data_IF_447639138807
#
_entry.id   IF_447639138807
#
_cell.length_a   1.000
_cell.length_b   1.000
_cell.length_c   1.000
_cell.angle_alpha   90.00
_cell.angle_beta   90.00
_cell.angle_gamma   90.00
#
_symmetry.space_group_name_H-M   'P 1'
#
loop_
_entity.id
_entity.type
_entity.pdbx_description
1 polymer ?
#
# COMPACT_ATOMS: atom_id res chain seq x y z
N UNK A 1 -15.67 75.26 12.44
CA UNK A 1 -14.48 74.72 12.45
C UNK A 1 -14.67 73.31 12.69
N UNK A 2 -14.57 72.82 11.12
CA UNK A 2 -14.58 71.10 10.70
C UNK A 2 -13.62 70.41 10.73
N UNK A 3 -12.79 69.65 11.08
CA UNK A 3 -12.01 68.57 11.44
C UNK A 3 -12.00 67.28 10.69
N UNK A 4 -11.17 67.65 9.68
CA UNK A 4 -11.14 66.31 9.07
C UNK A 4 -10.44 65.11 9.51
N UNK A 5 -11.11 63.79 9.97
CA UNK A 5 -10.95 62.93 10.25
C UNK A 5 -9.68 62.09 8.89
N UNK A 6 -8.41 62.20 8.82
CA UNK A 6 -7.63 60.99 8.28
C UNK A 6 -7.66 59.60 8.58
N UNK A 7 -8.16 59.05 7.33
CA UNK A 7 -8.49 57.35 7.38
C UNK A 7 -7.55 57.17 6.62
N UNK A 8 -6.47 56.39 7.62
CA UNK A 8 -5.59 55.64 7.19
C UNK A 8 -5.60 53.83 6.14
N UNK A 9 -5.46 53.86 5.28
CA UNK A 9 -6.29 52.76 4.69
C UNK A 9 -4.86 52.07 4.97
N UNK A 10 -5.41 50.61 6.16
CA UNK A 10 -4.47 49.72 6.11
C UNK A 10 -4.13 48.57 4.57
N UNK A 11 -3.06 48.51 4.23
CA UNK A 11 -3.46 47.82 3.23
C UNK A 11 -2.91 46.30 3.76
N UNK A 12 -3.73 45.61 3.91
CA UNK A 12 -3.59 43.89 4.44
C UNK A 12 -2.64 43.05 3.32
N UNK A 13 -1.58 43.01 3.03
CA UNK A 13 -0.98 42.15 2.32
C UNK A 13 -1.27 40.61 2.65
N UNK A 14 -1.90 40.08 1.52
CA UNK A 14 -2.41 38.99 1.92
C UNK A 14 -1.33 38.10 0.89
N UNK A 15 -0.56 37.04 1.86
CA UNK A 15 0.54 36.28 1.54
C UNK A 15 -0.26 35.39 1.10
N UNK A 16 0.53 34.78 -0.33
CA UNK A 16 0.13 33.59 -1.03
C UNK A 16 0.11 32.34 -0.20
N UNK A 17 -0.96 31.61 0.27
CA UNK A 17 -1.10 30.67 1.73
C UNK A 17 0.01 29.37 0.19
N UNK A 18 0.94 29.84 0.55
CA UNK A 18 1.97 28.15 0.23
C UNK A 18 1.66 27.25 0.82
N UNK A 19 1.01 26.08 0.07
CA UNK A 19 1.03 24.74 0.59
C UNK A 19 1.43 23.97 1.73
N UNK A 20 0.60 24.46 3.03
CA UNK A 20 1.32 24.27 4.15
C UNK A 20 1.90 22.69 3.72
N UNK A 21 3.03 21.92 3.81
CA UNK A 21 3.18 20.65 3.91
C UNK A 21 2.69 20.48 4.96
N UNK A 22 2.17 19.01 4.87
CA UNK A 22 1.12 18.04 5.75
C UNK A 22 2.10 17.76 6.92
N UNK A 23 2.31 18.02 7.99
CA UNK A 23 3.29 17.16 9.11
C UNK A 23 3.13 15.68 8.98
N UNK A 24 1.82 15.08 8.90
CA UNK A 24 1.96 13.50 8.32
C UNK A 24 2.21 12.96 7.78
N UNK A 25 3.15 13.69 6.33
CA UNK A 25 3.89 13.15 5.41
C UNK A 25 4.61 12.15 5.48
N UNK A 26 5.63 12.71 6.33
CA UNK A 26 6.65 11.18 6.27
C UNK A 26 6.61 10.57 7.24
N UNK A 27 5.31 10.66 8.14
CA UNK A 27 4.68 9.05 9.17
C UNK A 27 3.91 8.53 8.20
N UNK A 28 3.25 8.71 7.12
CA UNK A 28 2.68 8.14 6.35
C UNK A 28 3.30 7.17 5.42
N UNK A 29 4.53 7.82 4.08
CA UNK A 29 5.24 7.42 3.57
C UNK A 29 6.06 6.49 4.47
N UNK A 30 6.25 6.55 5.70
CA UNK A 30 7.52 6.28 6.75
C UNK A 30 6.65 4.35 6.89
N UNK A 31 5.48 4.17 7.41
CA UNK A 31 4.18 3.07 7.78
C UNK A 31 4.41 2.48 6.58
N UNK A 32 3.83 2.83 5.77
CA UNK A 32 3.72 2.41 4.16
C UNK A 32 4.81 1.17 3.68
N UNK A 33 6.47 2.24 4.32
CA UNK A 33 7.19 1.04 3.43
C UNK A 33 7.46 -0.10 4.34
N UNK A 34 6.91 -0.55 5.15
CA UNK A 34 6.85 -1.64 6.14
C UNK A 34 6.20 -2.84 5.38
N UNK A 35 5.51 -2.33 4.14
CA UNK A 35 4.95 -2.86 3.52
C UNK A 35 5.56 -2.46 2.27
N UNK A 36 6.37 -2.63 1.96
CA UNK A 36 7.58 -2.73 0.80
C UNK A 36 7.37 -3.81 -0.21
N UNK A 37 7.60 -4.92 0.73
CA UNK A 37 7.69 -6.44 -0.07
C UNK A 37 6.75 -6.94 -0.35
N UNK A 38 5.14 -6.15 -0.61
CA UNK A 38 3.81 -6.38 -1.38
C UNK A 38 3.96 -5.37 -2.31
N UNK A 39 4.93 -4.88 -2.54
CA UNK A 39 5.34 -4.44 -4.29
C UNK A 39 5.72 -5.17 -5.31
N UNK A 40 4.60 -5.52 -6.37
CA UNK A 40 5.46 -6.39 -7.54
C UNK A 40 3.97 -6.81 -8.25
N UNK A 41 4.28 -7.43 -9.06
CA UNK A 41 2.88 -8.67 -9.97
C UNK A 41 3.24 -10.22 -8.29
N UNK A 42 2.23 -11.16 -8.77
CA UNK A 42 2.08 -11.98 -7.82
C UNK A 42 0.94 -12.81 -8.90
N UNK A 43 1.54 -13.84 -8.83
CA UNK A 43 0.27 -14.90 -9.08
C UNK A 43 0.13 -16.34 -8.36
N UNK A 44 -1.09 -16.97 -8.06
CA UNK A 44 -1.59 -17.73 -6.80
C UNK A 44 -2.78 -18.46 -7.27
N UNK A 45 -2.90 -18.90 -6.09
CA UNK A 45 -4.08 -20.02 -6.35
C UNK A 45 -5.34 -19.47 -4.84
N UNK A 46 -6.64 -19.30 -4.71
CA UNK A 46 -6.84 -19.04 -3.79
C UNK A 46 -8.21 -20.93 -3.60
N UNK A 47 -8.31 -20.73 -1.89
CA UNK A 47 -9.16 -21.82 -2.23
C UNK A 47 -9.71 -21.50 -0.29
N UNK A 48 -10.30 -22.40 0.24
CA UNK A 48 -10.96 -22.65 1.88
C UNK A 48 -9.73 -22.94 2.31
N UNK A 49 -9.77 -22.43 3.51
CA UNK A 49 -8.38 -22.87 4.27
C UNK A 49 -9.36 -23.38 5.21
N UNK A 50 -8.88 -24.62 4.53
CA UNK A 50 -9.10 -26.01 5.57
C UNK A 50 -7.93 -27.70 5.48
N UNK A 51 -7.95 -27.69 5.95
CA UNK A 51 -6.15 -29.28 6.01
C UNK A 51 -6.74 -30.04 4.87
N UNK A 52 -8.28 -30.32 4.72
CA UNK A 52 -8.14 -30.99 3.37
C UNK A 52 -9.40 -30.57 2.56
N UNK A 53 -9.31 -29.70 1.44
CA UNK A 53 -10.10 -29.54 0.37
C UNK A 53 -10.78 -30.59 0.39
N UNK A 54 -11.83 -30.71 -0.46
CA UNK A 54 -12.83 -31.29 -1.03
C UNK A 54 -12.88 -31.05 -2.72
N UNK A 55 -13.25 -32.47 -3.51
CA UNK A 55 -12.95 -31.91 -4.75
C UNK A 55 -14.31 -30.65 -5.31
N UNK A 56 -15.00 -30.73 -4.47
CA UNK A 56 -16.26 -29.46 -4.66
C UNK A 56 -15.89 -28.20 -4.33
N UNK A 57 -14.91 -28.40 -3.29
CA UNK A 57 -14.58 -27.26 -2.38
C UNK A 57 -14.32 -25.77 -4.11
N UNK A 58 -14.48 -24.61 -3.90
CA UNK A 58 -13.78 -23.61 -5.30
C UNK A 58 -12.70 -23.30 -5.15
N UNK A 59 -11.58 -23.92 -6.00
CA UNK A 59 -10.41 -23.49 -6.14
C UNK A 59 -10.56 -21.92 -7.68
N UNK A 60 -9.31 -21.31 -7.13
CA UNK A 60 -9.56 -20.51 -8.58
C UNK A 60 -8.07 -19.92 -8.66
N UNK A 61 -7.55 -19.41 -9.35
CA UNK A 61 -6.58 -18.68 -9.71
C UNK A 61 -6.57 -17.56 -9.54
N UNK A 62 -5.74 -16.54 -8.95
CA UNK A 62 -5.60 -15.15 -9.35
C UNK A 62 -4.83 -14.52 -9.45
N UNK A 63 -4.23 -13.55 -10.03
CA UNK A 63 -3.08 -12.71 -10.40
C UNK A 63 -2.73 -11.47 -9.71
N UNK A 64 -2.43 -11.02 -8.94
CA UNK A 64 -2.57 -9.50 -7.94
C UNK A 64 -1.45 -8.37 -8.42
N UNK A 65 -1.48 -7.57 -9.16
CA UNK A 65 -0.42 -6.52 -8.25
C UNK A 65 -0.48 -5.72 -7.90
N UNK A 66 0.66 -4.73 -6.79
CA UNK A 66 0.35 -4.31 -5.94
C UNK A 66 1.76 -3.16 -6.06
N UNK A 67 1.12 -1.60 -6.02
CA UNK A 67 1.76 -0.90 -6.73
C UNK A 67 1.75 0.59 -5.40
N UNK A 68 2.84 1.29 -5.40
CA UNK A 68 2.80 2.84 -4.73
C UNK A 68 1.50 3.55 -5.75
N UNK A 69 1.06 4.24 -5.06
CA UNK A 69 0.24 5.48 -5.59
C UNK A 69 0.76 6.98 -5.08
N UNK A 70 0.80 7.92 -5.72
CA UNK A 70 1.76 9.31 -5.23
C UNK A 70 0.31 10.11 -6.26
N UNK A 71 -0.44 11.20 -5.56
CA UNK A 71 -0.61 12.38 -6.02
C UNK A 71 -1.25 13.62 -4.83
N UNK A 72 -0.60 14.39 -5.17
CA UNK A 72 0.52 15.82 -4.84
C UNK A 72 1.20 15.22 -3.50
N UNK A 73 0.53 15.49 -2.55
CA UNK A 73 1.25 15.10 -1.20
C UNK A 73 0.72 13.70 -0.31
N UNK A 74 -0.26 12.78 -1.18
CA UNK A 74 -1.22 11.96 -0.42
C UNK A 74 -0.38 10.67 -1.14
N UNK A 75 0.32 9.70 -0.55
CA UNK A 75 0.89 7.91 -1.01
C UNK A 75 -0.12 6.97 0.05
N UNK A 76 -0.09 5.82 -1.09
CA UNK A 76 -1.12 5.09 -1.10
C UNK A 76 -0.58 3.57 -1.24
N UNK A 77 -0.76 2.44 -0.77
CA UNK A 77 -0.80 1.56 -1.76
C UNK A 77 -2.12 0.87 -2.71
N UNK A 78 -2.14 0.74 -3.51
CA UNK A 78 -3.09 -0.19 -4.58
C UNK A 78 -2.83 -1.70 -4.93
N UNK A 79 -3.65 -2.64 -4.67
CA UNK A 79 -3.92 -3.70 -5.49
C UNK A 79 -5.06 -3.58 -6.38
N UNK A 80 -4.41 -4.08 -7.67
CA UNK A 80 -5.25 -4.73 -8.76
C UNK A 80 -5.01 -6.28 -8.74
N UNK A 81 -6.56 -7.13 -9.03
CA UNK A 81 -6.68 -8.27 -9.37
C UNK A 81 -7.42 -8.34 -10.23
N UNK A 82 -6.61 -9.48 -11.29
CA UNK A 82 -7.15 -10.46 -12.16
C UNK A 82 -7.42 -11.58 -11.87
N UNK A 83 -8.25 -12.14 -12.95
CA UNK A 83 -9.14 -13.59 -12.75
C UNK A 83 -9.71 -14.11 -10.90
N UNK A 84 -9.22 -13.06 -10.03
CA UNK A 84 -9.92 -13.51 -8.96
C UNK A 84 -11.25 -13.22 -8.66
N UNK A 85 -11.57 -14.25 -7.17
CA UNK A 85 -12.96 -14.32 -6.82
C UNK A 85 -13.61 -13.45 -6.14
N UNK A 86 -12.88 -12.99 -5.31
CA UNK A 86 -13.20 -12.48 -3.56
C UNK A 86 -13.34 -11.08 -3.80
N UNK A 87 -12.07 -9.96 -4.99
CA UNK A 87 -11.87 -8.99 -4.81
C UNK A 87 -11.51 -8.41 -6.41
N UNK A 88 -11.82 -7.25 -6.72
CA UNK A 88 -11.48 -6.23 -8.23
C UNK A 88 -10.12 -5.65 -7.60
N UNK A 89 -10.22 -5.02 -6.47
CA UNK A 89 -9.09 -3.99 -6.62
C UNK A 89 -9.02 -3.82 -4.65
N UNK A 90 -7.92 -3.20 -4.27
CA UNK A 90 -7.82 -2.33 -3.00
C UNK A 90 -6.99 -1.08 -2.76
N UNK A 91 -7.15 -0.53 -1.85
CA UNK A 91 -6.74 1.17 -1.68
C UNK A 91 -5.95 0.42 -0.21
N UNK A 92 -4.81 0.98 0.34
CA UNK A 92 -3.93 0.53 1.43
C UNK A 92 -3.49 2.17 1.64
N UNK A 93 -3.74 2.93 3.29
CA UNK A 93 -3.62 4.00 3.12
C UNK A 93 -3.11 3.25 4.79
N UNK A 94 -2.04 4.51 5.30
CA UNK A 94 -1.94 4.64 6.50
C UNK A 94 -2.76 5.93 7.28
N UNK A 95 -3.51 5.65 8.79
CA UNK A 95 -4.31 6.43 9.15
C UNK A 95 -3.32 7.41 10.40
N UNK A 96 -2.84 8.16 10.27
CA UNK A 96 -1.72 8.53 11.33
C UNK A 96 -2.14 8.96 12.65
N UNK A 97 -3.64 9.51 12.39
CA UNK A 97 -4.26 10.05 13.78
C UNK A 97 -4.75 9.35 14.78
N UNK A 98 -5.18 7.76 14.06
CA UNK A 98 -5.59 6.51 14.56
C UNK A 98 -4.48 5.56 14.47
N UNK A 99 -2.85 6.08 14.05
CA UNK A 99 -2.10 5.03 14.59
C UNK A 99 -2.54 3.79 13.48
N UNK A 100 -3.02 3.66 12.51
CA UNK A 100 -3.75 1.96 11.56
C UNK A 100 -3.44 2.39 10.42
N UNK A 101 -3.43 0.89 9.81
CA UNK A 101 -3.44 0.99 8.61
C UNK A 101 -4.85 0.67 8.05
N UNK A 102 -5.64 1.31 6.95
CA UNK A 102 -6.84 1.38 6.57
C UNK A 102 -6.76 0.67 4.65
N UNK A 103 -7.45 -0.59 4.61
CA UNK A 103 -7.88 -1.03 3.41
C UNK A 103 -9.29 -1.12 3.27
N UNK A 104 -9.14 -0.50 1.81
CA UNK A 104 -10.32 -0.12 1.05
C UNK A 104 -10.83 -1.07 0.14
N UNK A 105 -10.96 -2.78 0.26
CA UNK A 105 -11.42 -3.22 -0.98
C UNK A 105 -12.60 -3.22 -1.74
N UNK A 106 -12.44 -3.43 -3.06
CA UNK A 106 -13.30 -3.76 -4.19
C UNK A 106 -13.73 -4.52 -4.18
N UNK A 107 -15.16 -5.59 -3.66
CA UNK A 107 -15.44 -7.05 -3.71
C UNK A 107 -15.65 -7.03 -5.07
N UNK A 108 -15.96 -8.49 -5.59
CA UNK A 108 -16.21 -8.72 -6.69
C UNK A 108 -17.33 -8.19 -7.33
N UNK A 109 -18.76 -7.91 -6.35
CA UNK A 109 -19.74 -7.28 -6.75
C UNK A 109 -20.04 -6.16 -6.95
N UNK A 110 -18.73 -4.98 -6.50
CA UNK A 110 -18.41 -4.16 -6.79
C UNK A 110 -18.53 -3.12 -5.36
N UNK A 111 -19.12 -3.80 -4.09
CA UNK A 111 -19.10 -3.23 -2.80
C UNK A 111 -17.81 -2.96 -2.25
N UNK A 112 -17.51 -1.75 -1.63
CA UNK A 112 -16.99 -1.22 -0.79
C UNK A 112 -17.11 -2.01 0.30
N UNK A 113 -15.55 -2.24 0.94
CA UNK A 113 -15.05 -2.86 2.44
C UNK A 113 -14.28 -2.68 2.77
N UNK A 114 -14.24 -1.52 4.29
CA UNK A 114 -13.27 -1.01 5.07
C UNK A 114 -13.10 -1.87 6.13
N UNK A 115 -11.60 -1.98 6.10
CA UNK A 115 -10.32 -2.97 7.25
C UNK A 115 -10.02 -2.16 7.79
N UNK A 116 -9.82 -1.76 9.19
CA UNK A 116 -8.96 -0.82 9.85
C UNK A 116 -8.14 -1.89 10.70
N UNK A 117 -6.52 -1.70 10.61
CA UNK A 117 -5.77 -2.04 11.91
C UNK A 117 -4.13 -2.39 12.16
N UNK A 118 -3.53 -3.19 12.08
CA UNK A 118 -2.32 -3.13 12.56
C UNK A 118 -1.02 -3.74 11.91
N UNK A 119 0.17 -3.86 11.95
CA UNK A 119 1.31 -4.97 11.59
C UNK A 119 1.48 -5.40 13.14
N UNK A 120 1.33 -6.94 13.17
CA UNK A 120 2.01 -7.34 14.22
C UNK A 120 2.63 -8.82 13.95
N UNK A 121 4.01 -8.49 14.30
CA UNK A 121 5.06 -9.87 13.82
C UNK A 121 4.88 -10.03 12.16
N UNK A 122 4.99 -8.98 11.54
CA UNK A 122 5.15 -9.11 9.99
C UNK A 122 3.89 -9.50 9.52
N UNK A 123 2.71 -9.45 10.16
CA UNK A 123 1.31 -9.94 9.19
C UNK A 123 0.35 -8.38 9.88
N UNK A 124 0.26 -7.22 8.25
CA UNK A 124 -0.80 -6.84 8.52
C UNK A 124 -2.20 -7.07 8.89
N UNK A 125 -2.66 -6.73 9.80
CA UNK A 125 -4.04 -7.58 10.30
C UNK A 125 -5.20 -6.66 10.31
N UNK A 126 -6.36 -6.75 9.76
CA UNK A 126 -7.09 -6.12 9.71
C UNK A 126 -8.29 -6.05 9.89
N UNK A 127 -9.39 -6.03 10.34
CA UNK A 127 -10.72 -6.09 10.63
C UNK A 127 -11.73 -5.06 10.19
N UNK A 128 -12.88 -5.94 10.23
CA UNK A 128 -14.10 -4.85 10.08
C UNK A 128 -15.18 -5.37 10.83
N UNK A 129 -16.43 -4.81 11.00
CA UNK A 129 -17.89 -5.56 11.23
C UNK A 129 -18.48 -5.07 10.50
N UNK A 130 -18.79 -6.56 9.51
CA UNK A 130 -20.52 -6.86 8.94
C UNK A 130 -21.20 -5.96 8.71
N UNK A 131 -21.88 -4.99 8.53
CA UNK A 131 -23.44 -4.37 8.86
C UNK A 131 -24.96 -5.09 9.20
N UNK A 132 -24.68 -6.31 8.26
CA UNK A 132 -25.98 -7.04 7.56
C UNK A 132 -26.05 -8.14 9.00
N UNK A 133 -24.85 -8.63 9.35
CA UNK A 133 -24.69 -9.74 9.90
C UNK A 133 -23.97 -9.55 11.38
N UNK A 134 -23.29 -8.51 11.55
CA UNK A 134 -22.73 -8.01 12.54
C UNK A 134 -21.45 -8.94 12.94
N UNK A 135 -21.14 -10.11 11.73
CA UNK A 135 -19.73 -10.83 12.35
C UNK A 135 -18.31 -9.64 12.01
N UNK A 136 -17.77 -10.15 13.20
CA UNK A 136 -16.26 -9.82 12.54
C UNK A 136 -15.66 -10.43 11.45
N UNK A 137 -15.48 -9.22 10.86
CA UNK A 137 -14.51 -10.04 9.44
C UNK A 137 -12.92 -9.14 9.09
N UNK A 138 -12.29 -10.68 9.30
CA UNK A 138 -10.55 -10.23 8.91
C UNK A 138 -10.33 -10.62 7.83
N UNK A 139 -8.73 -9.59 7.47
CA UNK A 139 -7.84 -10.21 6.28
C UNK A 139 -6.68 -9.96 7.32
N UNK A 140 -5.74 -11.53 6.89
CA UNK A 140 -4.52 -10.91 7.19
C UNK A 140 -3.25 -11.37 6.21
N UNK A 141 -2.60 -10.61 5.62
CA UNK A 141 -1.30 -9.98 4.63
C UNK A 141 -0.10 -10.80 5.39
N UNK A 142 0.91 -11.16 4.31
CA UNK A 142 2.06 -11.28 5.10
C UNK A 142 2.80 -12.07 3.67
N UNK A 143 4.24 -11.14 4.15
CA UNK A 143 5.23 -12.46 3.06
C UNK A 143 5.87 -13.40 3.79
N UNK A 144 6.72 -14.56 2.92
CA UNK A 144 7.31 -15.49 3.41
C UNK A 144 8.39 -15.65 2.23
N UNK A 145 9.45 -16.55 2.94
CA UNK A 145 10.09 -17.36 1.87
C UNK A 145 10.93 -15.82 1.48
N UNK A 146 11.44 -15.28 2.22
CA UNK A 146 12.25 -14.32 1.87
C UNK A 146 11.51 -12.89 0.63
N UNK A 147 10.16 -13.00 1.06
CA UNK A 147 9.57 -12.01 -0.33
C UNK A 147 8.85 -12.56 -1.01
N UNK A 148 9.40 -14.08 -1.61
CA UNK A 148 8.60 -14.62 -3.01
C UNK A 148 7.54 -14.86 -3.03
N UNK A 149 6.82 -15.39 -1.49
CA UNK A 149 5.80 -16.03 -1.37
C UNK A 149 4.63 -14.75 -0.49
N UNK A 150 3.77 -14.21 -1.28
CA UNK A 150 2.56 -13.32 -0.58
C UNK A 150 1.62 -14.27 -0.09
N UNK A 151 0.72 -13.97 1.08
CA UNK A 151 -0.59 -15.02 1.41
C UNK A 151 -0.95 -13.72 1.91
N UNK A 152 -2.78 -13.95 1.61
CA UNK A 152 -3.52 -13.31 2.24
C UNK A 152 -4.55 -14.29 2.99
N UNK A 153 -5.42 -14.25 4.25
CA UNK A 153 -6.21 -15.22 4.28
C UNK A 153 -7.39 -13.89 4.87
N UNK A 154 -8.74 -14.84 4.75
CA UNK A 154 -10.42 -14.36 5.28
C UNK A 154 -10.57 -15.32 6.20
N UNK A 155 -10.92 -14.73 7.32
CA UNK A 155 -11.61 -15.14 8.65
C UNK A 155 -12.51 -14.30 8.70
N UNK A 156 -13.85 -15.12 9.49
CA UNK A 156 -14.72 -14.59 10.04
C UNK A 156 -15.48 -15.10 11.44
N UNK A 157 -15.79 -14.02 12.87
CA UNK A 157 -16.38 -14.26 13.94
C UNK A 157 -17.32 -14.11 13.65
N UNK A 158 -18.51 -14.86 14.36
CA UNK A 158 -19.89 -14.64 14.52
C UNK A 158 -20.07 -13.77 15.57
N UNK A 159 -20.95 -13.02 15.79
CA UNK A 159 -21.41 -11.59 16.47
C UNK A 159 -21.40 -12.74 18.25
N UNK A 160 -21.16 -12.32 19.18
CA UNK A 160 -21.20 -13.41 20.31
C UNK A 160 -20.43 -14.30 20.44
N UNK A 161 -19.40 -14.68 19.77
CA UNK A 161 -18.48 -15.32 19.57
C UNK A 161 -17.64 -15.32 19.68
N UNK A 162 -16.50 -16.42 20.36
CA UNK A 162 -14.66 -15.78 20.25
C UNK A 162 -14.28 -17.16 19.31
N UNK A 163 -14.91 -17.29 18.05
CA UNK A 163 -14.06 -18.57 17.33
C UNK A 163 -14.07 -18.39 15.92
N UNK A 164 -13.16 -18.06 15.61
CA UNK A 164 -12.41 -17.65 14.10
C UNK A 164 -13.22 -18.71 13.12
N UNK A 165 -13.77 -18.71 12.24
CA UNK A 165 -13.72 -19.59 10.99
C UNK A 165 -12.78 -18.70 10.16
N UNK A 166 -12.21 -19.83 9.74
CA UNK A 166 -11.02 -19.54 8.39
C UNK A 166 -12.02 -19.49 6.95
N UNK A 167 -12.37 -18.67 6.78
CA UNK A 167 -12.93 -18.94 5.06
C UNK A 167 -12.07 -19.45 3.85
N UNK A 168 -10.88 -18.21 3.78
CA UNK A 168 -10.68 -18.64 2.04
C UNK A 168 -8.59 -18.07 3.15
N UNK A 169 -8.03 -19.08 1.89
CA UNK A 169 -6.29 -18.28 1.81
C UNK A 169 -6.30 -18.49 0.54
N UNK A 170 -5.64 -17.18 0.35
CA UNK A 170 -4.69 -17.18 -1.32
C UNK A 170 -3.46 -17.03 -0.92
N UNK A 171 -3.12 -17.86 -1.77
CA UNK A 171 -1.11 -17.81 -1.97
C UNK A 171 -0.75 -17.86 -3.42
N UNK A 172 0.17 -16.59 -3.13
CA UNK A 172 0.95 -16.31 -4.43
C UNK A 172 2.29 -16.71 -4.53
N UNK A 173 3.15 -17.08 -5.94
CA UNK A 173 4.43 -16.76 -6.14
C UNK A 173 4.83 -15.04 -6.81
N UNK A 174 5.95 -14.66 -6.30
CA UNK A 174 5.92 -13.24 -7.00
C UNK A 174 6.35 -13.67 -8.93
N UNK A 175 5.62 -12.78 -8.92
CA UNK A 175 6.15 -12.92 -10.81
C UNK A 175 7.23 -12.40 -10.86
N UNK A 176 8.75 -12.97 -12.15
CA UNK A 176 9.89 -12.17 -11.96
C UNK A 176 10.98 -12.48 -11.75
N UNK A 177 10.90 -13.22 -10.47
CA UNK A 177 12.17 -14.08 -9.58
C UNK A 177 12.44 -15.19 -10.05
N UNK A 178 13.63 -15.62 -10.52
CA UNK A 178 14.12 -17.01 -10.70
C UNK A 178 13.90 -17.52 -9.76
N UNK A 179 13.74 -18.54 -8.99
CA UNK A 179 14.28 -19.42 -7.82
C UNK A 179 15.60 -19.73 -8.16
N UNK A 180 16.07 -19.26 -7.27
CA UNK A 180 17.70 -19.70 -7.65
C UNK A 180 19.12 -18.84 -8.09
N UNK A 181 18.87 -17.68 -8.37
CA UNK A 181 19.89 -16.14 -8.34
C UNK A 181 19.41 -15.10 -7.41
N UNK A 182 20.38 -14.91 -6.77
CA UNK A 182 20.88 -13.41 -6.33
C UNK A 182 21.15 -12.86 -6.91
N UNK A 183 19.86 -12.20 -7.49
CA UNK A 183 20.27 -11.21 -8.63
C UNK A 183 20.64 -9.61 -7.54
N UNK A 184 21.52 -9.45 -7.96
CA UNK A 184 21.53 -7.66 -7.51
C UNK A 184 20.47 -7.19 -7.11
N UNK A 185 20.12 -7.04 -5.70
CA UNK A 185 19.01 -5.98 -5.03
C UNK A 185 19.12 -5.04 -5.48
N UNK A 186 18.69 -4.13 -6.72
CA UNK A 186 18.89 -2.96 -6.69
C UNK A 186 18.00 -2.15 -5.81
N UNK A 187 17.80 -0.78 -5.37
CA UNK A 187 16.91 -0.08 -4.54
C UNK A 187 16.33 1.00 -4.92
N UNK A 188 15.11 1.00 -5.16
CA UNK A 188 14.25 1.66 -5.43
C UNK A 188 14.30 3.23 -4.97
N UNK A 189 14.52 4.03 -6.17
CA UNK A 189 14.99 5.50 -5.91
C UNK A 189 13.69 6.72 -4.94
N UNK A 190 13.17 5.91 -5.52
CA UNK A 190 11.21 6.12 -4.53
C UNK A 190 11.08 5.95 -3.39
N UNK A 191 10.89 4.52 -3.56
CA UNK A 191 10.57 4.28 -2.29
C UNK A 191 11.33 3.19 -1.35
N UNK A 192 12.21 3.28 -2.21
CA UNK A 192 13.25 2.06 -1.33
C UNK A 192 13.57 0.85 -0.86
N UNK A 193 12.57 0.30 -1.81
CA UNK A 193 12.04 -1.12 -1.74
C UNK A 193 12.82 -1.82 -3.43
N UNK A 194 12.74 -3.09 -3.72
CA UNK A 194 13.40 -3.72 -4.42
C UNK A 194 13.07 -3.53 -6.05
N UNK A 195 14.12 -2.97 -6.78
CA UNK A 195 14.37 -1.83 -8.18
C UNK A 195 14.43 -2.92 -8.88
N UNK A 196 13.53 -3.23 -9.83
CA UNK A 196 13.41 -4.03 -11.05
C UNK A 196 13.29 -3.62 -11.92
N UNK A 197 12.73 -2.49 -12.24
CA UNK A 197 12.54 -1.59 -13.37
C UNK A 197 13.78 -0.57 -13.56
N UNK A 198 14.77 -0.38 -14.39
CA UNK A 198 15.53 0.27 -14.63
C UNK A 198 14.81 1.88 -15.67
N UNK A 199 15.23 3.08 -15.01
CA UNK A 199 14.80 4.22 -15.48
C UNK A 199 15.91 5.28 -15.42
N UNK A 200 15.94 6.11 -16.79
CA UNK A 200 17.23 6.83 -17.07
C UNK A 200 16.91 8.24 -16.39
N UNK A 201 18.08 8.94 -15.87
CA UNK A 201 17.66 10.65 -16.28
C UNK A 201 19.08 11.30 -16.47
N UNK A 202 19.44 12.34 -17.10
CA UNK A 202 20.72 13.22 -17.09
C UNK A 202 21.99 11.82 -17.58
N UNK A 203 21.74 10.90 -18.17
CA UNK A 203 22.62 10.15 -18.41
C UNK A 203 22.84 9.20 -17.50
N UNK A 204 22.36 8.92 -16.22
CA UNK A 204 23.13 8.38 -15.47
C UNK A 204 21.10 6.89 -15.01
N UNK A 205 21.80 5.76 -14.94
CA UNK A 205 20.73 4.99 -14.56
C UNK A 205 20.26 4.97 -12.95
N UNK A 206 18.69 4.47 -12.89
CA UNK A 206 17.92 4.23 -11.79
C UNK A 206 17.53 3.52 -11.72
N UNK A 207 16.69 2.74 -10.16
CA UNK A 207 15.71 1.74 -10.42
C UNK A 207 14.46 2.25 -9.56
N UNK A 208 13.81 1.60 -9.77
CA UNK A 208 12.45 1.84 -9.48
C UNK A 208 11.70 0.39 -9.11
N UNK A 209 11.04 0.23 -8.25
CA UNK A 209 10.21 -1.06 -7.59
C UNK A 209 9.02 -1.25 -8.68
N UNK A 210 7.91 -0.37 -9.21
CA UNK A 210 6.93 -0.34 -10.18
C UNK A 210 6.27 0.67 -10.89
N UNK A 211 5.46 0.67 -11.50
CA UNK A 211 4.89 2.21 -12.81
C UNK A 211 4.75 2.71 -11.81
N UNK A 212 3.82 3.34 -10.73
CA UNK A 212 3.77 3.87 -10.06
C UNK A 212 5.20 5.08 -9.36
N UNK A 213 6.15 4.14 -8.75
CA UNK A 213 7.39 5.17 -8.67
C UNK A 213 8.02 5.31 -10.01
N UNK A 214 7.69 4.87 -11.07
CA UNK A 214 8.18 4.94 -12.49
C UNK A 214 7.53 6.06 -12.83
N UNK A 215 6.50 6.59 -12.71
CA UNK A 215 5.90 7.75 -12.80
C UNK A 215 6.19 9.35 -11.98
N UNK A 216 5.85 8.72 -10.44
CA UNK A 216 6.57 9.19 -9.59
C UNK A 216 7.62 10.29 -10.22
N UNK A 217 8.57 9.41 -10.56
CA UNK A 217 10.27 9.89 -10.55
C UNK A 217 9.76 10.76 -11.87
N UNK A 218 9.54 10.03 -12.88
CA UNK A 218 9.41 11.49 -14.52
C UNK A 218 8.55 12.30 -14.08
N UNK A 219 8.03 12.65 -13.30
CA UNK A 219 6.74 13.62 -12.51
C UNK A 219 8.20 14.38 -11.94
N UNK A 220 9.08 14.57 -10.73
CA UNK A 220 10.10 15.18 -9.92
C UNK A 220 11.05 14.11 -9.93
N UNK A 221 11.73 14.16 -11.02
CA UNK A 221 13.28 13.29 -10.70
C UNK A 221 14.41 13.45 -9.79
N UNK A 222 14.47 15.08 -10.07
CA UNK A 222 15.51 15.73 -8.57
C UNK A 222 15.18 15.84 -7.35
N UNK A 223 13.84 15.82 -7.13
CA UNK A 223 14.01 15.45 -6.13
C UNK A 223 13.99 14.29 -5.38
N UNK A 224 13.69 12.97 -5.84
CA UNK A 224 13.75 12.14 -5.45
C UNK A 224 15.45 11.23 -5.47
N UNK A 225 15.79 11.95 -6.21
CA UNK A 225 17.56 11.83 -6.59
C UNK A 225 18.09 12.24 -5.16
N UNK A 226 17.88 13.39 -5.13
CA UNK A 226 18.51 14.09 -3.79
C UNK A 226 18.25 13.66 -2.32
N UNK A 227 16.85 12.76 -2.40
CA UNK A 227 15.93 11.76 -1.15
C UNK A 227 16.87 10.98 -1.39
N UNK A 228 17.58 10.41 -2.12
CA UNK A 228 18.02 9.19 -2.82
C UNK A 228 19.50 9.25 -1.79
N UNK A 229 19.89 10.40 -2.88
CA UNK A 229 21.68 10.77 -2.65
C UNK A 229 22.36 11.03 -1.30
N UNK A 230 21.11 11.84 -0.82
CA UNK A 230 21.17 12.20 1.42
C UNK A 230 21.20 11.21 1.87
N UNK A 231 20.08 9.76 1.55
CA UNK A 231 20.30 8.71 2.80
C UNK A 231 21.56 7.81 2.21
N UNK A 232 21.83 7.63 1.08
CA UNK A 232 23.09 7.13 0.82
C UNK A 232 24.24 8.04 1.36
N UNK A 233 24.62 9.37 1.58
CA UNK A 233 25.51 9.98 2.21
C UNK A 233 25.46 9.70 3.39
N UNK A 234 24.11 9.41 4.59
CA UNK A 234 24.02 9.59 5.82
C UNK A 234 24.15 7.94 6.39
N UNK A 235 24.26 7.22 5.45
CA UNK A 235 24.69 5.76 5.57
C UNK A 235 26.02 5.71 5.51
N UNK A 236 26.89 6.32 5.35
CA UNK A 236 28.24 6.20 5.02
C UNK A 236 29.18 6.75 6.42
#
# INVERSE_FOLDING_TARGET
MKRFIALSFLSALLAPAWAADNPDKPQTKEALKELQEFIGSWKGTGGPDKPRPSPRDPIWSETISWRWCFKGDDAWLAMSVQDGKLFKSAELRYLPQKKLYQLTATAKSGDKLVFEGKIERQILKLERTNPDTKATEQITMSTAAEGDRFIYRLAHKNEGTTLWRKDYLVAFTREGVSLGKVDKKNECVVSGGLGTIAVSYKGETYYVCCSGCADAFRENPEKYINEYKAKKAGKK
#
